data_IF_878480064475
#
_entry.id   IF_878480064475
#
_cell.length_a   1.000
_cell.length_b   1.000
_cell.length_c   1.000
_cell.angle_alpha   90.00
_cell.angle_beta   90.00
_cell.angle_gamma   90.00
#
_symmetry.space_group_name_H-M   'P 1'
#
loop_
_entity.id
_entity.type
_entity.pdbx_description
1 polymer ?
#
# COMPACT_ATOMS: atom_id res chain seq x y z
N UNK A 1 -33.27 -5.24 -7.46
CA UNK A 1 -32.04 -5.67 -8.15
C UNK A 1 -30.54 -5.11 -6.61
N UNK A 2 -30.59 -6.11 -5.67
CA UNK A 2 -29.58 -5.68 -4.81
C UNK A 2 -28.16 -6.03 -5.44
N UNK A 3 -27.86 -4.39 -5.75
CA UNK A 3 -26.22 -4.72 -5.93
C UNK A 3 -25.54 -4.93 -4.84
N UNK A 4 -24.83 -5.98 -4.88
CA UNK A 4 -23.61 -6.63 -3.96
C UNK A 4 -22.92 -5.24 -3.65
N UNK A 5 -22.80 -4.53 -2.99
CA UNK A 5 -21.59 -3.60 -2.93
C UNK A 5 -20.67 -4.11 -2.26
N UNK A 6 -19.80 -4.31 -2.76
CA UNK A 6 -18.21 -4.18 -2.22
C UNK A 6 -17.96 -3.60 -0.99
N UNK A 7 -18.12 -3.72 0.35
CA UNK A 7 -17.69 -2.87 1.41
C UNK A 7 -16.48 -2.11 0.99
N UNK A 8 -16.54 -0.92 1.26
CA UNK A 8 -15.53 -0.02 1.04
C UNK A 8 -14.43 -0.58 2.23
N UNK A 9 -13.50 -0.88 1.56
CA UNK A 9 -12.12 -1.90 2.83
C UNK A 9 -11.22 -0.45 3.44
N UNK A 10 -11.36 0.31 4.22
CA UNK A 10 -10.42 0.92 4.87
C UNK A 10 -9.19 0.76 5.50
N UNK A 11 -8.59 -0.83 4.98
CA UNK A 11 -7.76 -1.05 5.44
C UNK A 11 -6.24 -0.64 5.24
N UNK A 12 -5.04 -1.00 5.85
CA UNK A 12 -3.72 -0.40 5.86
C UNK A 12 -3.30 -0.36 4.38
N UNK A 13 -3.50 -1.49 3.27
CA UNK A 13 -2.74 -1.31 2.19
C UNK A 13 -4.10 -0.19 1.22
N UNK A 14 -5.08 -0.10 1.79
CA UNK A 14 -5.57 1.01 1.05
C UNK A 14 -5.02 2.82 1.54
N UNK A 15 -4.87 2.99 3.00
CA UNK A 15 -4.73 3.61 3.63
C UNK A 15 -2.99 4.24 3.10
N UNK A 16 -2.39 3.29 3.02
CA UNK A 16 -0.79 3.22 2.12
C UNK A 16 -0.90 4.00 0.70
N UNK A 17 -1.63 3.21 -0.24
CA UNK A 17 -1.92 4.11 -1.52
C UNK A 17 -2.37 5.41 -1.48
N UNK A 18 -3.41 5.47 -0.94
CA UNK A 18 -3.90 7.25 -0.36
C UNK A 18 -2.94 8.08 -0.07
N UNK A 19 -2.03 7.45 0.92
CA UNK A 19 -0.77 8.33 1.47
C UNK A 19 0.03 8.27 0.92
N UNK A 20 0.44 7.69 0.12
CA UNK A 20 1.69 7.60 -1.44
C UNK A 20 0.95 8.51 -2.62
N UNK A 21 -0.32 8.73 -2.85
CA UNK A 21 -0.08 9.36 -4.05
C UNK A 21 -0.42 11.02 -3.54
N UNK A 22 -0.70 11.13 -1.67
CA UNK A 22 -1.28 12.54 -1.38
C UNK A 22 0.32 13.12 -1.60
N UNK A 23 1.16 12.24 -0.56
CA UNK A 23 2.95 12.52 -0.64
C UNK A 23 3.51 12.84 -2.13
N UNK A 24 3.34 12.06 -3.13
CA UNK A 24 3.91 12.59 -4.34
C UNK A 24 3.41 13.57 -5.27
N UNK A 25 2.14 14.30 -4.83
CA UNK A 25 1.17 15.47 -5.15
C UNK A 25 1.66 16.54 -4.40
N UNK A 26 2.35 16.51 -3.23
CA UNK A 26 2.96 17.54 -2.27
C UNK A 26 4.48 17.78 -2.74
N UNK A 27 4.94 16.62 -2.73
CA UNK A 27 6.64 16.56 -3.75
C UNK A 27 6.60 17.10 -5.03
N UNK A 28 5.44 16.50 -5.73
CA UNK A 28 5.55 17.31 -7.23
C UNK A 28 5.40 18.99 -6.96
N UNK A 29 4.36 19.21 -5.86
CA UNK A 29 4.08 21.06 -5.75
C UNK A 29 5.17 21.64 -5.38
N UNK A 30 5.96 21.03 -4.12
CA UNK A 30 7.23 21.24 -3.59
C UNK A 30 8.98 21.13 -4.76
N UNK A 31 8.16 20.62 -6.15
CA UNK A 31 9.66 20.49 -6.85
C UNK A 31 10.80 19.87 -6.76
N UNK A 32 10.13 18.67 -5.63
CA UNK A 32 10.73 17.64 -5.46
C UNK A 32 11.40 16.15 -5.86
N UNK A 33 10.40 16.09 -7.16
CA UNK A 33 10.49 14.96 -8.05
C UNK A 33 11.21 15.20 -9.27
N UNK A 34 12.43 14.03 -9.40
CA UNK A 34 13.09 14.32 -10.60
C UNK A 34 12.30 14.26 -12.13
N UNK A 35 12.48 14.92 -12.75
CA UNK A 35 11.78 14.94 -14.22
C UNK A 35 10.48 15.04 -13.62
N UNK A 36 9.95 15.87 -12.73
CA UNK A 36 8.39 16.34 -12.63
C UNK A 36 8.08 17.43 -13.87
N UNK A 37 8.76 18.03 -14.38
CA UNK A 37 8.05 19.28 -15.42
C UNK A 37 7.74 18.34 -16.94
N UNK A 38 8.50 16.94 -16.65
CA UNK A 38 7.95 16.24 -18.29
C UNK A 38 6.64 15.93 -17.79
N UNK A 39 5.70 16.00 -16.89
CA UNK A 39 4.61 15.37 -16.71
C UNK A 39 3.79 16.27 -17.21
N UNK A 40 2.49 15.87 -17.67
CA UNK A 40 1.52 16.80 -18.32
C UNK A 40 0.49 16.55 -17.08
N UNK A 41 1.11 17.29 -15.81
CA UNK A 41 0.02 18.34 -14.58
C UNK A 41 -0.02 19.50 -14.67
N UNK A 42 -1.16 20.18 -14.63
CA UNK A 42 -1.34 21.28 -14.31
C UNK A 42 -1.65 21.78 -13.08
N UNK A 43 -0.68 22.66 -12.07
CA UNK A 43 -0.95 22.62 -10.53
C UNK A 43 -1.30 24.18 -10.55
N UNK A 44 -2.33 25.03 -9.73
CA UNK A 44 -2.33 26.01 -9.17
C UNK A 44 -2.45 25.64 -7.98
N UNK A 45 -1.72 26.37 -6.92
CA UNK A 45 -1.26 26.35 -5.45
C UNK A 45 -1.77 27.82 -4.84
N UNK A 46 -2.60 27.69 -4.02
CA UNK A 46 -2.49 28.54 -2.69
C UNK A 46 -2.23 28.17 -1.25
N UNK A 47 -2.26 28.51 -0.66
CA UNK A 47 -1.42 28.57 1.05
C UNK A 47 -1.70 27.11 1.31
N UNK A 48 -3.17 26.72 1.22
CA UNK A 48 -3.80 25.18 1.72
C UNK A 48 -4.99 24.71 0.91
N UNK A 49 -4.48 25.40 -0.74
CA UNK A 49 -5.37 24.55 -1.63
C UNK A 49 -4.40 23.99 -3.11
N UNK A 50 -4.43 22.98 -3.74
CA UNK A 50 -4.02 22.81 -4.55
C UNK A 50 -5.31 22.51 -5.82
N UNK A 51 -5.07 22.91 -6.54
CA UNK A 51 -5.97 22.51 -7.98
C UNK A 51 -4.83 21.85 -8.74
N UNK A 52 -5.45 20.70 -9.51
CA UNK A 52 -4.66 19.83 -10.32
C UNK A 52 -5.41 19.66 -11.36
N UNK A 53 -5.29 19.20 -12.62
CA UNK A 53 -5.61 19.39 -14.09
C UNK A 53 -4.40 18.13 -14.36
N UNK A 54 -5.35 16.99 -14.64
CA UNK A 54 -4.23 15.87 -15.53
C UNK A 54 -5.01 14.52 -15.79
N UNK A 55 -4.20 13.53 -16.46
CA UNK A 55 -4.45 12.20 -16.79
C UNK A 55 -4.62 11.48 -15.32
N UNK A 56 -5.04 10.01 -14.96
CA UNK A 56 -4.63 9.29 -14.51
C UNK A 56 -3.37 8.06 -14.98
N UNK A 57 -3.16 8.14 -15.64
CA UNK A 57 -2.22 7.72 -16.39
C UNK A 57 -0.56 8.47 -15.82
N UNK A 58 -0.84 9.75 -16.17
CA UNK A 58 0.04 10.73 -15.30
C UNK A 58 0.43 10.88 -13.90
N UNK A 59 -0.82 11.10 -13.33
CA UNK A 59 -0.81 10.34 -12.03
C UNK A 59 0.15 8.79 -11.23
N UNK A 60 -0.21 7.67 -12.37
CA UNK A 60 0.48 6.76 -11.99
C UNK A 60 2.03 6.69 -12.04
N UNK A 61 2.17 7.03 -13.66
CA UNK A 61 4.06 7.69 -13.60
C UNK A 61 4.43 8.36 -12.45
N UNK A 62 3.47 9.75 -12.31
CA UNK A 62 3.91 10.42 -10.73
C UNK A 62 4.24 9.62 -9.89
N UNK A 63 3.26 8.61 -9.26
CA UNK A 63 3.67 7.78 -8.20
C UNK A 63 4.68 6.82 -8.56
N UNK A 64 4.92 6.54 -9.60
CA UNK A 64 6.17 5.69 -9.75
C UNK A 64 7.57 6.16 -9.59
N UNK A 65 7.46 7.59 -10.18
CA UNK A 65 8.70 8.46 -9.90
C UNK A 65 8.88 8.99 -8.42
N UNK A 66 8.35 9.46 -7.43
CA UNK A 66 8.54 9.58 -6.12
C UNK A 66 9.04 8.46 -5.41
N UNK A 67 8.33 6.86 -5.26
CA UNK A 67 8.95 6.17 -4.62
C UNK A 67 8.48 4.74 -5.30
N UNK A 68 9.24 3.98 -5.42
CA UNK A 68 8.72 2.36 -5.38
C UNK A 68 7.88 1.47 -4.93
N UNK A 69 8.00 2.16 -3.30
CA UNK A 69 7.74 1.35 -2.61
C UNK A 69 6.10 2.13 -1.92
N UNK A 70 5.38 1.49 -3.24
CA UNK A 70 3.84 1.68 -2.65
C UNK A 70 3.44 2.39 -3.55
N UNK A 71 4.28 2.22 -5.20
CA UNK A 71 3.62 3.16 -6.22
C UNK A 71 2.23 2.55 -6.62
N UNK A 72 1.80 3.22 -7.39
CA UNK A 72 0.06 2.55 -8.15
C UNK A 72 0.12 2.37 -8.87
N UNK A 73 0.29 0.99 -9.72
CA UNK A 73 1.02 0.75 -10.84
C UNK A 73 -0.48 0.54 -11.82
N UNK A 74 -1.78 0.99 -11.31
CA UNK A 74 -2.74 1.01 -12.26
C UNK A 74 -3.83 1.86 -11.60
N UNK A 75 -4.30 2.58 -13.11
CA UNK A 75 -5.19 3.71 -13.19
C UNK A 75 -6.27 3.22 -12.36
N UNK A 76 -6.81 1.95 -11.98
CA UNK A 76 -7.90 1.94 -11.37
C UNK A 76 -7.46 2.42 -9.54
N UNK A 77 -6.17 1.95 -9.45
CA UNK A 77 -5.55 2.07 -7.39
C UNK A 77 -5.93 3.84 -7.60
N UNK A 78 -5.41 4.64 -8.89
CA UNK A 78 -5.73 5.93 -8.40
C UNK A 78 -6.83 6.41 -8.41
N UNK A 79 -7.67 6.44 -9.31
CA UNK A 79 -9.34 6.36 -9.10
C UNK A 79 -9.58 5.96 -7.26
N UNK A 80 -9.57 4.98 -7.20
CA UNK A 80 -9.84 4.43 -5.40
C UNK A 80 -9.19 4.89 -5.00
N UNK A 81 -7.72 5.59 -5.25
CA UNK A 81 -7.28 6.34 -3.86
C UNK A 81 -7.79 7.68 -3.65
N UNK A 82 -7.94 8.39 -4.66
CA UNK A 82 -8.90 9.62 -5.13
C UNK A 82 -10.32 9.89 -5.15
N UNK A 83 -10.64 8.55 -5.40
CA UNK A 83 -12.20 8.83 -4.46
C UNK A 83 -12.38 8.45 -2.63
N UNK A 84 -11.33 8.01 -2.19
CA UNK A 84 -11.07 7.86 -0.57
C UNK A 84 -10.40 9.25 -0.52
N UNK A 85 -9.80 9.89 -1.37
CA UNK A 85 -9.59 11.81 -0.67
C UNK A 85 -10.65 12.43 -0.60
N UNK A 86 -12.00 11.76 -1.44
CA UNK A 86 -13.46 12.83 -1.36
C UNK A 86 -14.62 12.11 -0.49
N UNK A 87 -14.68 10.79 -0.89
CA UNK A 87 -15.75 10.23 0.14
C UNK A 87 -15.11 9.98 1.50
N UNK A 88 -13.85 9.53 1.83
CA UNK A 88 -13.85 9.37 3.30
C UNK A 88 -13.31 10.29 4.23
N UNK A 89 -12.04 10.96 3.25
CA UNK A 89 -11.89 12.19 4.22
C UNK A 89 -12.01 13.31 3.82
N UNK A 90 -12.42 13.52 2.63
CA UNK A 90 -13.35 14.79 2.13
C UNK A 90 -12.63 16.42 1.81
N UNK A 91 -11.22 15.97 1.51
CA UNK A 91 -10.59 16.97 1.29
C UNK A 91 -10.59 17.57 -0.33
N UNK A 92 -10.80 16.07 -0.90
CA UNK A 92 -11.07 16.57 -2.54
C UNK A 92 -12.21 16.64 -3.35
N UNK A 93 -12.17 17.58 -3.63
CA UNK A 93 -13.76 18.55 -4.55
C UNK A 93 -13.36 18.40 -5.92
N UNK A 94 -14.48 17.05 -6.65
CA UNK A 94 -14.24 17.64 -8.09
C UNK A 94 -15.03 18.52 -8.79
N UNK A 95 -13.63 18.36 -9.65
CA UNK A 95 -14.05 19.83 -10.64
C UNK A 95 -13.95 19.65 -12.02
N UNK A 96 -14.59 18.52 -11.98
CA UNK A 96 -14.86 18.05 -13.76
C UNK A 96 -15.99 18.35 -14.17
N UNK A 97 -16.70 19.43 -15.46
CA UNK A 97 -17.70 19.57 -15.99
C UNK A 97 -18.18 18.69 -16.10
N UNK A 98 -17.70 16.96 -17.11
CA UNK A 98 -18.16 15.90 -16.72
C UNK A 98 -17.29 15.05 -16.40
N UNK A 99 -17.91 14.24 -15.68
CA UNK A 99 -17.84 12.52 -14.91
C UNK A 99 -17.24 11.60 -15.86
N UNK A 100 -17.97 11.11 -16.82
CA UNK A 100 -17.96 10.16 -17.83
C UNK A 100 -17.32 10.95 -19.02
N UNK A 101 -16.71 9.94 -19.95
CA UNK A 101 -15.67 10.33 -20.92
C UNK A 101 -14.67 11.23 -20.78
N UNK A 102 -14.58 11.84 -20.15
CA UNK A 102 -13.49 12.82 -19.82
C UNK A 102 -12.06 12.19 -19.27
N UNK A 103 -10.77 11.41 -20.06
CA UNK A 103 -9.67 11.27 -19.69
C UNK A 103 -9.08 12.66 -18.85
N UNK A 104 -9.33 13.73 -18.61
CA UNK A 104 -8.82 14.21 -17.96
C UNK A 104 -9.75 14.49 -16.61
N UNK A 105 -8.99 14.46 -15.75
CA UNK A 105 -9.40 14.94 -14.24
C UNK A 105 -8.87 16.30 -13.71
N UNK A 106 -9.80 16.85 -13.13
CA UNK A 106 -9.37 17.90 -12.07
C UNK A 106 -10.28 18.18 -11.25
N UNK A 107 -9.41 18.41 -10.09
CA UNK A 107 -9.82 18.32 -8.52
C UNK A 107 -9.46 19.43 -7.84
N UNK A 108 -10.20 19.51 -6.93
CA UNK A 108 -9.27 20.82 -5.60
C UNK A 108 -8.96 19.75 -4.56
N UNK A 109 -8.00 19.98 -4.25
CA UNK A 109 -7.58 19.59 -2.67
C UNK A 109 -7.29 20.55 -1.50
N UNK A 110 -8.36 20.41 -0.32
CA UNK A 110 -8.07 21.57 0.39
C UNK A 110 -6.81 20.90 1.63
N UNK A 111 -6.36 21.37 1.56
CA UNK A 111 -4.98 20.93 2.62
C UNK A 111 -5.32 21.04 4.14
N UNK A 112 -4.22 20.46 5.20
CA UNK A 112 -4.83 20.94 6.55
C UNK A 112 -3.36 22.05 6.83
N UNK A 113 -2.76 22.10 6.24
CA UNK A 113 -1.52 22.91 6.65
C UNK A 113 -1.36 23.55 5.24
N UNK A 114 0.05 24.39 4.88
CA UNK A 114 0.22 25.24 4.00
C UNK A 114 0.96 23.39 3.10
N UNK A 115 1.22 23.24 1.97
CA UNK A 115 1.80 22.88 0.91
C UNK A 115 2.97 22.36 1.06
N UNK A 116 3.65 23.34 1.38
CA UNK A 116 5.03 23.31 2.14
C UNK A 116 5.41 22.82 3.40
N UNK A 117 4.24 22.24 4.18
CA UNK A 117 4.36 21.74 5.17
C UNK A 117 4.24 20.11 5.04
N UNK A 118 4.68 19.20 4.12
CA UNK A 118 4.29 18.26 4.03
C UNK A 118 4.01 17.18 4.79
N UNK A 119 5.59 17.16 6.07
CA UNK A 119 5.32 16.14 6.96
C UNK A 119 3.98 16.50 7.98
N UNK A 120 3.54 17.90 7.97
CA UNK A 120 2.45 18.10 9.18
C UNK A 120 1.04 17.72 8.20
N UNK A 121 0.81 18.24 6.89
CA UNK A 121 -0.51 17.48 6.39
C UNK A 121 -0.04 16.05 6.18
N UNK A 122 0.83 15.24 6.52
CA UNK A 122 0.84 13.75 6.21
C UNK A 122 0.71 12.82 7.84
N UNK A 123 0.86 13.86 8.49
CA UNK A 123 0.44 13.42 10.13
C UNK A 123 -0.88 13.52 10.60
N UNK A 124 -1.34 14.95 9.77
CA UNK A 124 -3.01 15.37 9.88
C UNK A 124 -3.67 13.91 9.37
N UNK A 125 -3.05 13.64 8.16
CA UNK A 125 -3.46 12.32 7.43
C UNK A 125 -3.95 11.08 7.95
N UNK A 126 -2.82 10.93 8.79
CA UNK A 126 -2.81 9.84 9.20
C UNK A 126 -3.72 9.74 10.76
N UNK A 127 -3.75 10.73 11.28
CA UNK A 127 -4.80 11.06 12.73
C UNK A 127 -6.34 10.88 11.68
N UNK A 128 -6.42 11.72 10.69
CA UNK A 128 -8.23 11.89 10.18
C UNK A 128 -7.97 10.56 9.51
N UNK A 129 -7.63 9.69 9.09
CA UNK A 129 -7.51 8.19 8.64
C UNK A 129 -8.11 7.62 9.61
N UNK A 130 -7.60 7.57 10.54
CA UNK A 130 -7.31 6.21 11.74
C UNK A 130 -8.74 7.03 13.19
N UNK A 131 -8.88 8.44 13.08
CA UNK A 131 -10.15 8.67 13.80
C UNK A 131 -11.48 8.31 12.85
N UNK A 132 -11.79 8.61 11.50
CA UNK A 132 -12.80 8.42 10.47
C UNK A 132 -13.11 6.45 11.05
N UNK A 133 -11.67 6.11 11.00
CA UNK A 133 -12.10 4.24 10.91
C UNK A 133 -12.64 3.89 11.81
N UNK A 134 -13.88 2.98 11.27
CA UNK A 134 -15.47 2.77 12.34
C UNK A 134 -14.53 1.66 13.52
N UNK A 135 -14.91 1.96 14.69
CA UNK A 135 -14.44 1.35 16.23
C UNK A 135 -14.43 -0.44 15.75
N UNK A 136 -15.00 -1.18 14.28
CA UNK A 136 -14.67 -2.23 14.69
C UNK A 136 -13.74 -2.82 14.28
N UNK A 137 -13.49 -1.96 12.86
CA UNK A 137 -12.06 -1.61 12.38
C UNK A 137 -11.01 -1.37 12.88
N UNK A 138 -11.13 -0.10 14.21
CA UNK A 138 -9.89 -0.06 15.14
C UNK A 138 -9.62 -1.19 16.06
N UNK A 139 -10.57 -2.54 15.97
CA UNK A 139 -9.83 -3.60 17.08
C UNK A 139 -9.08 -4.40 16.25
N UNK A 140 -9.42 -4.56 14.71
CA UNK A 140 -8.71 -5.62 13.82
C UNK A 140 -7.44 -4.92 13.69
N UNK A 141 -6.85 -3.58 14.09
CA UNK A 141 -5.45 -3.57 14.05
C UNK A 141 -4.60 -3.29 15.00
N UNK A 142 -5.62 -2.99 16.47
CA UNK A 142 -5.14 -3.57 17.59
C UNK A 142 -4.73 -4.83 18.08
N UNK A 143 -5.48 -5.57 17.38
CA UNK A 143 -4.84 -7.24 17.34
C UNK A 143 -3.75 -7.35 16.61
N UNK A 144 -3.27 -6.54 15.50
CA UNK A 144 -2.27 -6.62 14.84
C UNK A 144 -1.11 -6.07 14.81
N UNK A 145 -0.84 -5.13 15.86
CA UNK A 145 -0.07 -3.66 16.18
C UNK A 145 0.09 -4.45 17.96
N UNK A 146 -0.22 -5.48 18.50
CA UNK A 146 -0.12 -5.88 19.96
C UNK A 146 0.39 -7.12 19.60
N UNK A 147 1.28 -7.82 19.60
CA UNK A 147 2.26 -8.93 19.79
C UNK A 147 2.15 -9.26 17.87
N UNK A 148 3.41 -9.34 17.26
CA UNK A 148 3.62 -10.43 17.25
C UNK A 148 3.90 -11.68 17.51
N UNK A 149 2.80 -12.24 17.46
CA UNK A 149 2.98 -13.58 18.47
C UNK A 149 3.33 -14.60 17.30
N UNK A 150 4.46 -15.01 17.65
CA UNK A 150 5.20 -16.38 17.09
C UNK A 150 3.91 -16.66 16.22
N UNK A 151 4.20 -17.42 15.08
CA UNK A 151 3.33 -17.81 14.25
C UNK A 151 2.86 -19.51 15.11
N UNK A 152 1.49 -19.29 15.63
CA UNK A 152 1.33 -20.54 16.00
C UNK A 152 1.21 -21.58 14.55
N UNK A 153 1.81 -22.40 14.42
CA UNK A 153 1.48 -23.39 14.07
C UNK A 153 0.54 -24.51 13.97
N UNK A 154 -0.19 -23.90 12.66
CA UNK A 154 -1.46 -24.11 12.32
C UNK A 154 -1.41 -25.71 11.92
N UNK A 155 -1.62 -27.07 12.74
CA UNK A 155 -1.52 -28.20 13.02
C UNK A 155 -2.68 -28.42 12.24
N UNK A 156 -2.98 -29.09 10.96
CA UNK A 156 -3.98 -29.15 9.73
C UNK A 156 -4.35 -30.54 10.57
N UNK A 157 -5.15 -31.10 11.25
CA UNK A 157 -5.48 -32.16 11.35
C UNK A 157 -5.83 -33.25 10.43
N UNK A 158 -6.27 -32.94 9.55
CA UNK A 158 -6.70 -33.49 7.74
C UNK A 158 -5.72 -33.47 7.25
N UNK A 159 -4.55 -33.60 7.03
CA UNK A 159 -3.10 -33.98 6.72
C UNK A 159 -2.68 -35.23 7.87
N UNK A 160 -3.05 -36.85 7.54
CA UNK A 160 -2.40 -37.53 7.77
C UNK A 160 -1.05 -37.60 8.08
N UNK A 161 -0.18 -37.37 8.89
CA UNK A 161 0.35 -37.65 9.48
C UNK A 161 1.97 -38.61 8.96
N UNK A 162 1.11 -39.33 7.69
CA UNK A 162 1.97 -40.17 7.36
C UNK A 162 3.68 -39.57 6.27
N UNK A 163 4.78 -39.38 7.47
CA UNK A 163 5.45 -38.27 6.60
C UNK A 163 6.60 -38.56 8.10
N UNK A 164 5.85 -38.24 9.02
CA UNK A 164 7.06 -37.67 10.44
C UNK A 164 6.77 -39.38 11.64
N UNK A 165 7.27 -40.45 11.11
CA UNK A 165 7.39 -41.52 11.91
C UNK A 165 9.16 -41.18 12.02
N UNK A 166 9.10 -40.46 13.82
CA UNK A 166 10.33 -40.46 14.75
C UNK A 166 12.05 -40.26 14.26
N UNK A 167 11.95 -39.42 14.47
CA UNK A 167 13.59 -38.91 14.92
C UNK A 167 14.44 -39.85 13.58
N UNK A 168 14.37 -39.59 12.64
CA UNK A 168 15.58 -39.61 11.37
C UNK A 168 16.24 -38.42 11.67
N UNK A 169 17.42 -38.46 12.38
CA UNK A 169 18.26 -37.50 12.34
C UNK A 169 18.76 -37.13 10.45
N UNK A 170 18.89 -35.98 10.24
CA UNK A 170 18.77 -35.44 8.60
C UNK A 170 20.41 -35.45 9.29
N UNK A 171 20.49 -36.82 7.87
CA UNK A 171 22.03 -36.96 8.42
C UNK A 171 22.63 -36.39 6.45
N UNK A 172 23.53 -35.61 6.89
CA UNK A 172 24.12 -34.84 5.10
C UNK A 172 23.51 -33.19 5.31
N UNK A 173 24.38 -32.85 4.24
CA UNK A 173 23.95 -30.94 4.09
C UNK A 173 24.14 -30.22 5.21
N UNK A 174 24.74 -30.79 6.28
CA UNK A 174 24.85 -29.16 7.69
C UNK A 174 25.22 -28.37 6.79
N UNK A 175 26.06 -28.66 6.03
CA UNK A 175 26.52 -26.24 5.57
C UNK A 175 25.20 -25.70 5.03
N UNK A 176 23.98 -26.63 4.22
CA UNK A 176 23.44 -26.15 3.62
C UNK A 176 22.28 -25.88 4.79
N UNK A 177 21.93 -26.65 5.66
CA UNK A 177 21.03 -26.20 6.84
C UNK A 177 21.48 -25.31 7.70
N UNK A 178 23.00 -24.86 7.80
CA UNK A 178 23.70 -24.35 8.40
C UNK A 178 23.78 -22.30 7.47
N UNK A 179 23.46 -22.77 6.76
CA UNK A 179 23.68 -21.92 5.17
C UNK A 179 21.72 -21.07 5.50
N UNK A 180 21.04 -22.13 5.57
CA UNK A 180 19.26 -21.98 5.41
C UNK A 180 19.43 -21.31 6.90
N UNK A 181 19.57 -21.70 7.99
CA UNK A 181 19.34 -21.11 9.23
C UNK A 181 19.99 -19.86 9.63
N UNK A 182 21.43 -19.45 9.30
CA UNK A 182 21.62 -18.16 8.99
C UNK A 182 20.67 -17.19 8.12
N UNK A 183 20.68 -17.77 7.02
CA UNK A 183 19.57 -16.82 6.06
C UNK A 183 18.39 -16.29 6.83
N UNK A 184 17.81 -17.37 7.24
CA UNK A 184 16.19 -17.16 8.26
C UNK A 184 16.63 -16.21 9.55
N UNK A 185 17.37 -16.21 10.21
CA UNK A 185 17.90 -15.20 11.63
C UNK A 185 18.18 -13.98 10.94
N UNK A 186 18.62 -13.71 9.70
CA UNK A 186 19.19 -12.39 9.38
C UNK A 186 18.24 -11.62 9.00
N UNK A 187 17.17 -12.22 8.28
CA UNK A 187 15.79 -11.93 7.64
C UNK A 187 14.61 -11.93 8.13
N UNK A 188 13.67 -10.70 8.83
CA UNK A 188 12.52 -10.86 9.17
C UNK A 188 10.95 -11.11 8.11
N UNK A 189 11.60 -11.13 6.78
CA UNK A 189 10.51 -11.87 5.68
C UNK A 189 11.54 -12.55 4.57
N UNK A 190 11.47 -14.04 4.54
CA UNK A 190 12.29 -14.67 3.57
C UNK A 190 11.21 -15.74 2.88
N UNK A 191 11.20 -15.40 1.59
CA UNK A 191 10.54 -16.44 0.97
C UNK A 191 11.16 -17.42 0.59
N UNK A 192 11.53 -18.67 1.10
CA UNK A 192 11.66 -20.03 0.58
C UNK A 192 11.38 -20.46 -0.51
N UNK A 193 12.10 -20.05 -1.61
CA UNK A 193 11.79 -20.44 -3.01
C UNK A 193 12.96 -21.62 -2.89
N UNK A 194 12.12 -23.21 -2.74
CA UNK A 194 13.11 -23.99 -2.40
C UNK A 194 12.83 -24.41 -4.36
N UNK A 195 14.04 -24.12 -4.66
CA UNK A 195 14.47 -24.94 -5.91
C UNK A 195 15.15 -26.44 -5.82
N UNK A 196 13.98 -27.47 -5.20
CA UNK A 196 14.75 -28.88 -5.15
C UNK A 196 15.37 -29.19 -6.43
N UNK A 197 16.61 -28.97 -6.79
CA UNK A 197 16.87 -29.35 -7.99
C UNK A 197 17.83 -30.65 -7.67
N UNK A 198 16.84 -31.97 -7.87
CA UNK A 198 17.81 -33.13 -6.95
C UNK A 198 16.36 -34.35 -7.78
N UNK A 199 17.02 -35.07 -8.81
CA UNK A 199 16.51 -36.42 -9.15
C UNK A 199 15.60 -37.17 -8.08
N UNK A 200 14.44 -37.33 -8.38
CA UNK A 200 13.69 -37.77 -7.35
C UNK A 200 14.06 -39.32 -7.11
N UNK A 201 14.17 -38.99 -5.24
CA UNK A 201 14.35 -39.58 -4.28
C UNK A 201 15.23 -39.52 -2.76
N UNK A 202 15.27 -38.32 -3.38
CA UNK A 202 16.49 -37.70 -2.16
C UNK A 202 15.86 -36.88 -1.23
N UNK A 203 15.02 -37.17 -0.43
CA UNK A 203 14.27 -36.73 0.83
C UNK A 203 15.01 -36.89 2.14
#
# INVERSE_FOLDING_TARGET
MKQSGKRPTYGPKVKRRVKHLLEALLAFVNDEIEDGDNLDITVRKNEQELIVRTKLRVLVELTGKYQDEGKLTTTGQVREALNRLKDFLGILEDWREHERGSDIWHFKLKLWHKYQDQDANLERFDEEWDNRRPAKSKAAAKESNSKKTLPRPTVYENLGRKGILNQEEFIGRRAELDQLHRLLQENTQVAIAAAVTGMGGVG
#
